data_IF_272614473301
#
_entry.id   IF_272614473301
#
_cell.length_a   1.000
_cell.length_b   1.000
_cell.length_c   1.000
_cell.angle_alpha   90.00
_cell.angle_beta   90.00
_cell.angle_gamma   90.00
#
_symmetry.space_group_name_H-M   'P 1'
#
loop_
_entity.id
_entity.type
_entity.pdbx_description
1 polymer ?
#
# COMPACT_ATOMS: atom_id res chain seq x y z
N UNK A 1 -8.17 1.11 44.60
CA UNK A 1 -8.13 1.28 43.55
C UNK A 1 -7.08 0.88 42.44
N UNK A 2 -7.36 0.63 41.24
CA UNK A 2 -6.53 -0.74 40.40
C UNK A 2 -6.91 0.77 39.26
N UNK A 3 -6.40 1.66 38.99
CA UNK A 3 -6.67 2.55 37.77
C UNK A 3 -6.29 1.71 36.46
N UNK A 4 -7.32 1.40 36.25
CA UNK A 4 -6.64 0.65 34.85
C UNK A 4 -7.33 1.55 33.51
N UNK A 5 -6.46 2.11 33.32
CA UNK A 5 -6.32 3.41 32.40
C UNK A 5 -5.70 2.89 31.44
N UNK A 6 -6.58 1.57 30.46
CA UNK A 6 -6.02 1.00 29.21
C UNK A 6 -5.89 2.02 28.34
N UNK A 7 -4.96 3.12 27.68
CA UNK A 7 -4.66 4.06 27.12
C UNK A 7 -4.93 2.93 25.47
N UNK A 8 -6.21 2.89 25.11
CA UNK A 8 -5.98 2.16 23.84
C UNK A 8 -5.27 3.02 22.86
N UNK A 9 -4.25 2.56 22.46
CA UNK A 9 -3.12 3.07 21.55
C UNK A 9 -3.80 2.93 19.96
N UNK A 10 -3.85 3.84 19.33
CA UNK A 10 -3.90 3.66 17.45
C UNK A 10 -2.76 2.81 17.07
N UNK A 11 -3.32 1.61 17.16
CA UNK A 11 -2.18 0.95 16.26
C UNK A 11 -2.22 1.03 14.67
N UNK A 12 -0.80 1.60 14.32
CA UNK A 12 -0.78 2.60 13.02
C UNK A 12 0.21 1.23 12.24
N UNK A 13 -0.07 0.60 10.84
CA UNK A 13 0.83 0.23 9.96
C UNK A 13 1.83 1.03 9.44
N UNK A 14 2.66 0.89 9.20
CA UNK A 14 3.97 1.69 8.43
C UNK A 14 4.78 0.94 7.36
N UNK A 15 5.08 1.06 6.34
CA UNK A 15 5.36 0.34 5.10
C UNK A 15 6.95 0.21 5.51
N UNK A 16 7.73 -0.81 5.51
CA UNK A 16 8.87 -1.34 5.59
C UNK A 16 9.49 -1.55 4.09
N UNK A 17 10.74 -1.25 3.88
CA UNK A 17 11.64 -1.32 3.05
C UNK A 17 11.44 -0.10 2.14
N UNK A 18 11.48 0.26 0.93
CA UNK A 18 11.59 1.17 -0.39
C UNK A 18 10.91 2.70 -0.05
N UNK A 19 9.50 2.27 0.81
CA UNK A 19 9.40 3.67 1.34
C UNK A 19 9.29 4.14 3.13
N UNK A 20 9.79 3.22 3.54
CA UNK A 20 9.94 3.39 5.08
C UNK A 20 10.58 4.60 5.44
N UNK A 21 11.57 5.05 4.90
CA UNK A 21 12.72 6.17 5.15
C UNK A 21 11.75 7.85 4.56
N UNK A 22 10.97 7.19 3.72
CA UNK A 22 10.28 8.67 3.14
C UNK A 22 8.64 8.38 3.68
N UNK A 23 8.17 8.24 4.31
CA UNK A 23 7.23 7.78 5.46
C UNK A 23 7.52 7.95 6.94
N UNK A 24 8.97 7.86 7.43
CA UNK A 24 9.32 8.56 8.29
C UNK A 24 9.47 9.70 8.56
N UNK A 25 10.37 10.65 7.18
CA UNK A 25 10.61 11.58 6.94
C UNK A 25 9.24 12.70 6.54
N UNK A 26 8.11 11.94 6.48
CA UNK A 26 6.81 12.49 5.79
C UNK A 26 6.22 12.84 7.45
N UNK A 27 5.98 11.84 8.27
CA UNK A 27 6.04 11.64 9.60
C UNK A 27 6.35 12.84 10.15
N UNK A 28 7.63 13.23 10.53
CA UNK A 28 8.51 14.03 10.72
C UNK A 28 8.35 15.57 10.67
N UNK A 29 7.96 15.71 9.24
CA UNK A 29 7.32 16.77 8.66
C UNK A 29 5.82 17.00 9.83
N UNK A 30 5.48 15.93 9.80
CA UNK A 30 3.91 16.34 10.46
C UNK A 30 4.09 16.34 12.16
N UNK A 31 4.86 16.47 12.51
CA UNK A 31 5.49 16.24 13.87
C UNK A 31 5.47 15.28 14.53
N UNK A 32 5.55 14.07 13.87
CA UNK A 32 5.57 12.75 15.14
C UNK A 32 7.11 12.21 14.62
N UNK A 33 8.05 12.06 15.10
CA UNK A 33 9.15 11.15 15.40
C UNK A 33 9.44 9.94 15.75
N UNK A 34 9.76 9.36 14.01
CA UNK A 34 9.47 8.23 13.97
C UNK A 34 10.70 6.80 14.09
N UNK A 35 10.92 6.30 14.60
CA UNK A 35 12.67 5.70 14.22
C UNK A 35 12.66 3.77 14.50
N UNK A 36 13.21 3.55 13.69
CA UNK A 36 13.28 2.16 13.85
C UNK A 36 14.62 1.51 14.05
N UNK A 37 15.20 0.75 14.63
CA UNK A 37 16.70 -0.05 14.02
C UNK A 37 16.11 -0.58 12.65
N UNK A 38 17.48 -1.25 12.02
CA UNK A 38 17.41 -1.76 10.91
C UNK A 38 16.94 -3.00 10.66
N UNK A 39 16.73 -3.97 11.52
CA UNK A 39 15.69 -5.15 11.61
C UNK A 39 14.38 -5.29 12.76
N UNK A 40 14.06 -3.91 12.91
CA UNK A 40 12.77 -3.71 13.99
C UNK A 40 11.57 -4.04 13.33
N UNK A 41 10.29 -4.31 13.76
CA UNK A 41 8.91 -4.11 13.40
C UNK A 41 8.59 -3.62 13.88
N UNK A 42 8.69 -2.95 14.98
CA UNK A 42 8.36 -2.27 15.80
C UNK A 42 8.88 -0.77 16.58
N UNK A 43 8.58 0.49 15.10
CA UNK A 43 9.62 1.78 15.66
C UNK A 43 9.11 2.25 16.62
N UNK A 44 9.60 3.02 17.00
CA UNK A 44 9.45 4.21 18.36
C UNK A 44 8.98 5.33 17.26
N UNK A 45 7.97 6.11 18.21
CA UNK A 45 6.76 6.58 18.18
C UNK A 45 6.84 7.56 19.09
N UNK A 46 7.37 9.18 18.96
CA UNK A 46 7.07 10.15 19.78
C UNK A 46 5.28 10.06 20.70
N UNK A 47 4.54 9.43 20.18
CA UNK A 47 3.40 10.25 20.64
C UNK A 47 3.07 8.68 21.86
N UNK A 48 2.73 8.52 22.70
CA UNK A 48 1.69 7.66 23.29
C UNK A 48 0.73 7.38 23.21
N UNK A 49 0.07 7.65 22.61
CA UNK A 49 -1.39 7.55 22.16
C UNK A 49 -1.06 6.22 20.55
N UNK A 50 -0.32 6.50 20.11
CA UNK A 50 0.20 5.84 18.57
C UNK A 50 1.31 4.57 19.09
N UNK A 51 0.71 3.42 18.73
CA UNK A 51 1.88 2.32 18.40
C UNK A 51 2.01 1.66 17.13
N UNK A 52 3.09 1.97 16.78
CA UNK A 52 3.79 1.73 15.21
C UNK A 52 3.83 0.16 14.94
N UNK A 53 3.29 -0.03 13.55
CA UNK A 53 4.13 -1.51 13.32
C UNK A 53 4.83 -1.56 11.69
N UNK A 54 5.80 -1.64 11.70
CA UNK A 54 6.23 -2.32 10.55
C UNK A 54 5.63 -3.43 9.44
N UNK A 55 5.11 -2.88 8.56
CA UNK A 55 4.70 -4.14 7.81
C UNK A 55 4.99 -4.08 6.28
N UNK A 56 5.15 -5.03 5.66
CA UNK A 56 5.17 -5.28 3.90
C UNK A 56 3.81 -4.41 3.18
N UNK A 57 4.49 -3.30 2.53
CA UNK A 57 3.19 -2.26 1.74
C UNK A 57 2.22 -3.30 1.26
N UNK A 58 2.32 -4.88 0.58
CA UNK A 58 1.44 -6.02 0.36
C UNK A 58 0.29 -5.89 1.06
N UNK A 59 0.56 -5.73 2.51
CA UNK A 59 -0.38 -6.61 3.33
C UNK A 59 -1.20 -5.64 4.28
N UNK A 60 -0.49 -4.46 4.41
CA UNK A 60 -1.67 -3.03 5.11
C UNK A 60 -2.75 -3.51 5.17
N UNK A 61 -3.34 -3.31 4.03
CA UNK A 61 -4.60 -3.02 3.76
C UNK A 61 -5.42 -4.49 4.06
N UNK A 62 -5.03 -5.41 3.98
CA UNK A 62 -5.23 -7.15 4.50
C UNK A 62 -5.62 -6.67 6.01
N UNK A 63 -4.60 -6.26 6.63
CA UNK A 63 -4.43 -5.78 8.14
C UNK A 63 -5.40 -5.45 8.68
N UNK A 64 -5.42 -4.02 8.27
CA UNK A 64 -6.81 -3.29 8.34
C UNK A 64 -7.78 -3.45 8.40
N UNK A 65 -8.34 -4.31 7.22
CA UNK A 65 -9.62 -5.11 7.29
C UNK A 65 -9.87 -6.60 8.13
N UNK A 66 -8.80 -6.31 8.24
CA UNK A 66 -8.82 -7.85 9.60
C UNK A 66 -9.14 -7.14 10.44
N UNK A 67 -8.99 -6.17 10.89
CA UNK A 67 -8.66 -5.31 12.68
C UNK A 67 -7.32 -6.00 13.03
N UNK A 68 -6.98 -6.05 12.46
CA UNK A 68 -4.94 -6.05 13.38
C UNK A 68 -4.25 -4.74 13.28
N UNK A 69 -4.67 -3.92 12.41
CA UNK A 69 -4.06 -2.14 12.39
C UNK A 69 -5.61 -1.21 12.55
N UNK A 70 -5.59 -0.53 13.32
CA UNK A 70 -6.47 0.35 13.11
C UNK A 70 -6.63 1.05 11.89
N UNK A 71 -5.08 1.43 11.35
CA UNK A 71 -5.17 2.20 10.27
C UNK A 71 -3.51 1.96 9.38
N UNK A 72 -3.43 2.17 8.58
CA UNK A 72 -2.41 1.94 7.78
C UNK A 72 -1.82 2.80 6.62
N UNK A 73 0.09 3.16 6.25
CA UNK A 73 0.10 3.64 4.99
C UNK A 73 0.51 2.90 4.25
N UNK A 74 0.16 2.54 2.73
CA UNK A 74 0.13 1.93 1.83
C UNK A 74 0.20 2.53 0.31
N UNK A 75 0.87 1.91 -0.58
CA UNK A 75 0.46 1.79 -2.03
C UNK A 75 -1.16 1.64 -2.26
N UNK A 76 -1.65 3.05 -2.85
CA UNK A 76 -2.86 2.22 -3.30
C UNK A 76 -3.33 1.40 -4.24
N UNK A 77 -2.23 1.26 -5.08
CA UNK A 77 -2.16 -0.12 -6.00
C UNK A 77 -2.42 -1.05 -5.05
N UNK A 78 -1.91 -1.64 -4.07
CA UNK A 78 -2.19 -2.61 -2.82
C UNK A 78 -3.47 -2.58 -2.33
N UNK A 79 -4.29 -1.89 -2.01
CA UNK A 79 -5.65 -1.47 -1.62
C UNK A 79 -6.13 -2.03 -2.82
N UNK A 80 -6.17 -1.43 -4.05
CA UNK A 80 -6.93 -2.62 -5.70
C UNK A 80 -6.52 -3.82 -5.46
N UNK A 81 -4.86 -4.28 -5.82
CA UNK A 81 -4.44 -5.59 -5.64
C UNK A 81 -4.85 -6.63 -4.82
N UNK A 82 -5.28 -6.42 -3.49
CA UNK A 82 -5.89 -7.44 -2.65
C UNK A 82 -7.62 -7.00 -2.42
N UNK A 83 -8.61 -5.95 -3.31
CA UNK A 83 -9.70 -5.88 -3.35
C UNK A 83 -10.28 -5.97 -1.98
N UNK A 84 -9.30 -4.97 -0.58
CA UNK A 84 -9.78 -4.97 0.31
C UNK A 84 -10.53 -3.87 0.70
N UNK A 85 -11.60 -4.13 1.89
CA UNK A 85 -12.66 -3.32 1.89
C UNK A 85 -12.30 -2.45 3.71
N UNK A 86 -11.81 -1.23 2.77
CA UNK A 86 -10.95 -0.07 3.63
C UNK A 86 -11.71 0.98 3.48
N UNK A 87 -11.70 1.87 4.52
CA UNK A 87 -12.00 3.43 3.90
C UNK A 87 -10.23 4.22 3.72
N UNK A 88 -10.41 4.47 2.24
CA UNK A 88 -9.51 5.59 1.88
C UNK A 88 -9.59 7.14 1.97
N UNK A 89 -9.03 7.05 3.54
CA UNK A 89 -9.11 8.39 4.21
C UNK A 89 -7.92 9.70 3.38
N UNK A 90 -6.91 9.69 2.54
CA UNK A 90 -6.27 10.75 1.84
C UNK A 90 -5.12 10.35 1.23
N UNK A 91 -5.23 10.97 -0.14
CA UNK A 91 -3.26 10.34 -0.91
C UNK A 91 -2.47 11.17 0.06
N UNK A 92 -1.34 10.57 0.18
CA UNK A 92 -0.51 11.04 0.60
C UNK A 92 0.67 11.18 -0.43
N UNK A 93 1.13 12.75 -0.84
CA UNK A 93 2.10 12.49 -2.17
C UNK A 93 3.48 12.88 -1.40
N UNK A 94 4.24 11.41 -1.29
CA UNK A 94 5.30 11.59 -1.04
C UNK A 94 5.78 10.06 -1.93
N UNK A 95 7.58 10.11 -1.92
CA UNK A 95 8.08 9.26 -2.68
C UNK A 95 9.68 9.48 -2.46
N UNK A 96 10.58 7.84 -2.50
CA UNK A 96 11.70 7.55 -2.23
C UNK A 96 12.35 8.73 -3.31
N UNK A 97 12.14 8.37 -4.60
CA UNK A 97 13.27 9.50 -5.75
C UNK A 97 12.31 10.47 -6.92
N UNK A 98 11.12 10.33 -6.09
CA UNK A 98 10.41 11.89 -7.11
C UNK A 98 8.78 12.03 -6.70
N UNK A 99 8.48 13.19 -6.84
CA UNK A 99 7.03 12.78 -7.26
C UNK A 99 6.05 13.15 -8.33
N UNK A 100 7.12 12.28 -9.46
CA UNK A 100 6.30 11.42 -10.35
C UNK A 100 5.33 10.37 -10.06
N UNK A 101 4.10 10.38 -10.88
CA UNK A 101 3.19 9.34 -10.15
C UNK A 101 3.82 7.74 -11.04
N UNK A 102 4.12 7.01 -10.50
CA UNK A 102 4.24 5.36 -11.14
C UNK A 102 3.06 5.14 -11.64
N UNK A 103 2.95 4.65 -12.81
CA UNK A 103 1.64 4.07 -13.89
C UNK A 103 1.95 3.00 -14.11
N UNK A 104 0.76 2.00 -14.25
CA UNK A 104 0.52 0.72 -14.40
C UNK A 104 0.53 0.73 -15.91
N UNK A 105 1.02 0.26 -16.66
CA UNK A 105 1.11 -0.41 -18.03
C UNK A 105 1.25 -1.65 -18.69
N UNK A 106 0.63 -1.72 -20.04
CA UNK A 106 0.15 -2.91 -20.55
C UNK A 106 1.54 -3.05 -21.69
N UNK A 107 3.01 -4.03 -21.22
CA UNK A 107 3.39 -4.09 -22.39
C UNK A 107 3.36 -5.26 -23.28
N UNK A 108 3.56 -5.00 -24.57
CA UNK A 108 3.71 -6.14 -25.40
C UNK A 108 5.07 -6.09 -26.41
N UNK A 109 5.50 -7.05 -27.05
CA UNK A 109 6.97 -7.43 -27.62
C UNK A 109 6.50 -6.26 -28.82
N UNK A 110 7.86 -5.18 -29.33
CA UNK A 110 7.70 -4.51 -30.34
C UNK A 110 7.16 -4.98 -31.35
N UNK A 111 7.32 -6.25 -31.83
CA UNK A 111 7.32 -6.57 -32.84
C UNK A 111 5.64 -7.36 -32.68
N UNK A 112 4.83 -6.87 -31.94
CA UNK A 112 3.50 -7.46 -31.42
C UNK A 112 2.54 -6.87 -32.79
N UNK A 113 1.77 -7.98 -32.72
CA UNK A 113 0.50 -7.44 -33.30
C UNK A 113 -1.04 -6.86 -32.73
N UNK A 114 -0.27 -6.74 -31.53
CA UNK A 114 -1.54 -5.74 -30.20
C UNK A 114 -1.58 -4.49 -30.85
N UNK A 115 -1.74 -3.44 -30.97
CA UNK A 115 -1.78 -2.16 -31.16
C UNK A 115 -2.84 -1.42 -29.93
N UNK A 116 -4.07 -2.21 -29.73
CA UNK A 116 -4.94 -1.84 -28.62
C UNK A 116 -5.10 -2.69 -27.84
N UNK A 117 -5.98 -2.16 -26.49
CA UNK A 117 -6.35 -3.04 -25.46
C UNK A 117 -7.23 -4.07 -25.77
N UNK A 118 -8.12 -3.39 -27.12
CA UNK A 118 -9.15 -4.93 -27.21
C UNK A 118 -8.52 -6.33 -27.84
N UNK A 119 -6.98 -6.08 -28.58
CA UNK A 119 -6.60 -7.24 -29.14
C UNK A 119 -6.00 -8.55 -28.53
N UNK A 120 -5.95 -7.91 -26.67
CA UNK A 120 -5.62 -8.60 -25.83
C UNK A 120 -6.93 -9.62 -25.34
N UNK A 121 -7.96 -10.10 -26.55
CA UNK A 121 -9.03 -10.24 -25.79
C UNK A 121 -8.20 -12.62 -26.46
N UNK A 122 -8.99 -13.25 -25.46
CA UNK A 122 -8.16 -15.00 -25.60
C UNK A 122 -6.44 -14.33 -25.74
N UNK A 123 -6.06 -13.42 -24.76
CA UNK A 123 -4.70 -13.39 -25.13
C UNK A 123 -4.59 -14.28 -23.20
N UNK A 124 -3.26 -14.85 -23.06
CA UNK A 124 -2.54 -14.47 -21.60
C UNK A 124 -1.82 -13.24 -21.44
N UNK A 125 -2.04 -12.89 -19.99
CA UNK A 125 -1.15 -11.66 -19.40
C UNK A 125 -0.21 -12.56 -18.25
N UNK A 126 0.91 -12.04 -18.27
CA UNK A 126 1.80 -12.44 -17.01
C UNK A 126 1.95 -11.46 -16.73
N UNK A 127 1.98 -11.18 -15.21
CA UNK A 127 1.74 -10.44 -14.09
C UNK A 127 1.42 -11.00 -12.68
N UNK A 128 2.04 -9.90 -11.80
CA UNK A 128 2.29 -10.19 -10.38
C UNK A 128 0.99 -9.41 -9.72
N UNK A 129 0.86 -8.58 -10.44
CA UNK A 129 -0.79 -7.39 -10.21
C UNK A 129 -1.82 -8.28 -10.76
N UNK A 130 -2.44 -9.18 -10.28
CA UNK A 130 -3.78 -10.60 -10.54
C UNK A 130 -4.92 -9.43 -10.65
N UNK A 131 -4.65 -8.93 -9.02
CA UNK A 131 -6.46 -8.24 -8.75
C UNK A 131 -6.38 -7.25 -9.33
N UNK A 132 -5.39 -6.19 -9.69
CA UNK A 132 -5.33 -5.19 -10.41
C UNK A 132 -5.83 -5.43 -11.93
N UNK A 133 -4.95 -6.30 -12.27
CA UNK A 133 -5.16 -7.01 -14.13
C UNK A 133 -6.42 -7.20 -14.27
N UNK A 134 -7.34 -8.22 -13.36
CA UNK A 134 -8.58 -8.23 -13.77
C UNK A 134 -9.72 -7.30 -13.50
N UNK A 135 -9.69 -6.31 -12.11
CA UNK A 135 -10.32 -4.89 -12.65
C UNK A 135 -10.41 -4.33 -13.67
N UNK A 136 -8.71 -4.21 -14.31
CA UNK A 136 -8.66 -3.57 -15.58
C UNK A 136 -9.28 -3.79 -16.82
N UNK A 137 -9.17 -5.19 -16.41
CA UNK A 137 -9.65 -6.21 -17.91
C UNK A 137 -11.05 -6.10 -17.69
N UNK A 138 -11.88 -6.30 -16.71
CA UNK A 138 -13.30 -6.16 -16.40
C UNK A 138 -13.95 -4.65 -16.53
N UNK A 139 -12.86 -3.42 -16.33
CA UNK A 139 -13.25 -2.28 -16.50
C UNK A 139 -13.79 -1.83 -18.35
N UNK A 140 -12.70 -2.45 -18.72
CA UNK A 140 -12.70 -2.49 -20.53
C UNK A 140 -13.26 -3.63 -20.96
N UNK A 141 -13.88 -4.32 -20.42
CA UNK A 141 -14.84 -5.67 -20.85
C UNK A 141 -13.94 -6.04 -21.82
N UNK A 142 -12.80 -6.83 -21.39
CA UNK A 142 -11.97 -7.85 -22.12
C UNK A 142 -11.95 -9.03 -21.51
N UNK A 143 -11.86 -10.41 -22.54
CA UNK A 143 -11.68 -11.53 -22.03
C UNK A 143 -10.49 -12.14 -22.28
N UNK A 144 -9.46 -11.82 -21.25
CA UNK A 144 -7.98 -12.44 -21.64
C UNK A 144 -8.04 -13.19 -20.27
N UNK A 145 -6.75 -14.04 -20.29
CA UNK A 145 -6.03 -15.35 -19.17
C UNK A 145 -5.41 -14.74 -17.94
#
# INVERSE_FOLDING_TARGET
>A
MKTNSQTNKLVLGLPKGSLQEATFSMMAKAGFNVRAGERSYTPYVDDPTIEARLIRAQEISRYVELGMLDAGITGYDWIVENGSDVLEVTELQYAKQGFRPVRWVVAVPENSKIRTIRDLNGKRIATEAVGLTKQFLKKNRIKAE
#
